data_IF_074754807171
#
_entry.id   IF_074754807171
#
_cell.length_a   1.000
_cell.length_b   1.000
_cell.length_c   1.000
_cell.angle_alpha   90.00
_cell.angle_beta   90.00
_cell.angle_gamma   90.00
#
_symmetry.space_group_name_H-M   'P 1'
#
loop_
_entity.id
_entity.type
_entity.pdbx_description
1 polymer ?
#
# COMPACT_ATOMS: atom_id res chain seq x y z
N UNK A 1 -13.66 -6.70 22.27
CA UNK A 1 -12.81 -6.88 21.70
C UNK A 1 -12.02 -5.48 21.51
N UNK A 2 -10.76 -5.38 21.89
CA UNK A 2 -10.04 -4.05 22.30
C UNK A 2 -9.83 -3.25 20.99
N UNK A 3 -10.06 -1.81 20.70
CA UNK A 3 -9.82 -1.06 19.90
C UNK A 3 -7.87 -0.75 18.98
N UNK A 4 -7.25 -0.86 20.40
CA UNK A 4 -5.64 -1.38 19.99
C UNK A 4 -5.79 -2.38 18.80
N UNK A 5 -6.34 -3.84 19.17
CA UNK A 5 -6.50 -4.58 18.53
C UNK A 5 -7.30 -4.79 16.96
N UNK A 6 -8.16 -3.98 17.15
CA UNK A 6 -8.88 -3.32 15.69
C UNK A 6 -8.27 -2.98 14.52
N UNK A 7 -7.49 -1.76 15.53
CA UNK A 7 -6.64 -1.04 14.89
C UNK A 7 -5.16 -1.66 14.68
N UNK A 8 -4.45 -2.47 14.68
CA UNK A 8 -3.75 -3.63 14.53
C UNK A 8 -3.96 -4.41 13.29
N UNK A 9 -5.24 -5.01 13.28
CA UNK A 9 -5.86 -5.63 11.79
C UNK A 9 -5.99 -4.67 11.08
N UNK A 10 -6.50 -3.45 11.03
CA UNK A 10 -6.69 -2.30 9.83
C UNK A 10 -5.85 -2.68 9.25
N UNK A 11 -4.02 -2.13 10.43
CA UNK A 11 -2.98 -2.12 9.53
C UNK A 11 -2.65 -3.41 8.85
N UNK A 12 -2.38 -4.21 8.81
CA UNK A 12 -2.57 -5.41 8.72
C UNK A 12 -3.27 -5.43 6.98
N UNK A 13 -4.13 -5.25 7.35
CA UNK A 13 -5.32 -4.64 5.91
C UNK A 13 -4.67 -4.14 4.93
N UNK A 14 -3.93 -3.02 5.33
CA UNK A 14 -3.63 -2.02 4.42
C UNK A 14 -2.07 -2.28 3.90
N UNK A 15 -1.44 -3.38 4.30
CA UNK A 15 -0.76 -3.62 3.80
C UNK A 15 -0.60 -5.08 2.71
N UNK A 16 -1.21 -5.60 3.23
CA UNK A 16 -1.74 -6.71 2.15
C UNK A 16 -2.63 -5.94 1.20
N UNK A 17 -3.18 -4.94 0.82
CA UNK A 17 -3.86 -4.60 0.08
C UNK A 17 -3.00 -3.76 -0.85
N UNK A 18 -1.64 -2.52 -0.34
CA UNK A 18 -0.34 -2.55 -1.21
C UNK A 18 0.06 -3.60 -1.95
N UNK A 19 0.36 -4.73 -1.10
CA UNK A 19 1.39 -5.69 -1.87
C UNK A 19 0.60 -6.43 -2.92
N UNK A 20 -0.89 -6.43 -2.72
CA UNK A 20 -1.76 -6.86 -3.82
C UNK A 20 -1.93 -6.64 -4.85
N UNK A 21 -2.08 -4.83 -4.68
CA UNK A 21 -2.17 -3.97 -5.69
C UNK A 21 -0.41 -3.92 -6.55
N UNK A 22 0.65 -4.24 -5.30
CA UNK A 22 1.40 -4.10 -6.50
C UNK A 22 1.96 -5.78 -7.11
N UNK A 23 1.55 -6.67 -6.55
CA UNK A 23 1.84 -7.73 -7.23
C UNK A 23 0.69 -7.67 -8.94
N UNK A 24 -0.36 -7.15 -8.44
CA UNK A 24 -1.42 -7.32 -9.64
C UNK A 24 -0.53 -6.07 -11.09
N UNK A 25 -0.01 -4.83 -10.56
CA UNK A 25 0.71 -3.91 -11.10
C UNK A 25 2.12 -4.12 -12.37
N UNK A 26 2.70 -5.22 -11.73
CA UNK A 26 4.04 -5.43 -12.59
C UNK A 26 3.55 -6.91 -13.62
N UNK A 27 2.45 -7.76 -14.02
CA UNK A 27 2.26 -8.32 -14.62
C UNK A 27 1.26 -7.31 -15.72
N UNK A 28 0.54 -6.28 -15.53
CA UNK A 28 -0.01 -5.17 -16.19
C UNK A 28 0.45 -4.13 -17.13
N UNK A 29 1.89 -4.10 -16.28
CA UNK A 29 3.04 -3.21 -16.96
C UNK A 29 3.72 -3.82 -18.24
N UNK A 30 4.10 -5.07 -17.85
CA UNK A 30 4.50 -6.29 -18.62
C UNK A 30 3.50 -6.27 -19.58
N UNK A 31 2.28 -6.87 -19.80
CA UNK A 31 1.03 -6.62 -20.50
C UNK A 31 1.06 -5.48 -21.76
N UNK A 32 0.87 -4.15 -21.13
CA UNK A 32 0.97 -2.86 -21.97
C UNK A 32 1.91 -2.98 -22.94
N UNK A 33 3.16 -3.37 -21.94
CA UNK A 33 4.36 -3.20 -22.91
C UNK A 33 4.06 -3.74 -24.53
N UNK A 34 3.78 -5.44 -23.80
CA UNK A 34 3.92 -6.17 -25.19
C UNK A 34 2.59 -5.54 -26.48
N UNK A 35 1.68 -4.79 -26.00
CA UNK A 35 0.59 -4.50 -26.42
C UNK A 35 1.60 -3.96 -27.54
N UNK A 36 2.21 -2.41 -26.73
CA UNK A 36 3.17 -1.65 -27.63
C UNK A 36 3.96 -2.36 -28.50
N UNK A 37 4.76 -3.29 -28.42
CA UNK A 37 5.95 -3.66 -28.97
C UNK A 37 5.12 -4.61 -30.26
N UNK A 38 3.93 -4.86 -30.00
CA UNK A 38 3.52 -5.50 -31.17
C UNK A 38 2.80 -4.93 -32.24
N UNK A 39 2.39 -3.25 -31.43
CA UNK A 39 1.96 -2.45 -32.90
C UNK A 39 0.13 -1.76 -32.36
N UNK A 40 -0.10 -2.87 -31.77
CA UNK A 40 -1.72 -2.43 -30.91
C UNK A 40 -1.78 -1.11 -30.35
N UNK A 41 -2.83 -0.84 -30.57
CA UNK A 41 -3.56 0.43 -29.96
C UNK A 41 -3.58 0.02 -28.30
N UNK A 42 -2.75 0.71 -27.73
CA UNK A 42 -2.63 0.33 -26.13
C UNK A 42 -3.38 1.50 -25.50
N UNK A 43 -4.16 2.71 -25.79
CA UNK A 43 -4.68 3.80 -25.10
C UNK A 43 -5.72 3.26 -24.00
N UNK A 44 -6.59 2.56 -24.27
CA UNK A 44 -7.43 2.17 -23.16
C UNK A 44 -6.69 1.44 -22.25
N UNK A 45 -5.41 0.56 -22.08
CA UNK A 45 -4.72 -0.47 -21.42
C UNK A 45 -3.69 0.41 -20.30
N UNK A 46 -3.02 1.43 -21.35
CA UNK A 46 -2.48 2.38 -20.85
C UNK A 46 -3.10 3.25 -19.41
N UNK A 47 -4.57 3.93 -20.09
CA UNK A 47 -5.55 4.56 -19.01
C UNK A 47 -5.86 3.58 -18.07
N UNK A 48 -6.09 2.55 -17.79
CA UNK A 48 -6.30 1.16 -16.62
C UNK A 48 -4.66 1.04 -16.00
N UNK A 49 -4.05 1.21 -16.60
CA UNK A 49 -2.09 1.25 -15.68
C UNK A 49 -2.02 2.26 -14.87
N UNK A 50 -2.81 3.48 -15.35
CA UNK A 50 -2.70 4.53 -14.92
C UNK A 50 -3.68 4.87 -13.29
N UNK A 51 -5.03 4.13 -13.49
CA UNK A 51 -6.06 4.04 -12.67
C UNK A 51 -5.19 3.05 -11.43
N UNK A 52 -4.54 1.75 -11.82
CA UNK A 52 -4.08 1.43 -10.62
C UNK A 52 -3.01 1.88 -10.24
N UNK A 53 -2.18 2.64 -11.04
CA UNK A 53 -0.57 3.19 -10.11
C UNK A 53 -1.15 4.13 -9.23
N UNK A 54 -2.44 4.97 -9.80
CA UNK A 54 -2.72 6.15 -8.62
C UNK A 54 -3.96 5.32 -7.62
N UNK A 55 -4.60 3.98 -7.70
CA UNK A 55 -5.22 3.33 -6.66
C UNK A 55 -3.72 2.87 -5.37
N UNK A 56 -2.77 2.65 -5.87
CA UNK A 56 -1.33 1.95 -5.99
C UNK A 56 -1.17 2.93 -4.45
N UNK A 57 -0.97 4.24 -5.16
CA UNK A 57 -0.78 5.68 -4.75
C UNK A 57 -1.37 6.10 -3.52
N UNK A 58 -2.79 6.00 -3.31
CA UNK A 58 -3.51 6.38 -2.91
C UNK A 58 -3.73 5.27 -1.21
N UNK A 59 -3.69 4.18 -1.69
CA UNK A 59 -3.37 2.98 -0.33
C UNK A 59 -1.87 3.09 0.43
N UNK A 60 -0.64 4.03 -0.15
CA UNK A 60 -0.05 4.22 0.30
C UNK A 60 -0.03 5.47 1.51
N UNK A 61 -0.69 6.58 0.85
CA UNK A 61 -0.81 7.74 1.84
C UNK A 61 -1.92 7.26 3.27
N UNK A 62 -3.09 6.33 2.33
CA UNK A 62 -3.64 5.73 3.74
C UNK A 62 -2.79 5.01 4.75
N UNK A 63 -1.64 4.34 4.55
CA UNK A 63 -0.63 3.41 5.15
C UNK A 63 0.07 4.33 6.13
N UNK A 64 0.50 5.84 5.04
CA UNK A 64 1.33 6.87 6.16
C UNK A 64 0.05 7.87 7.13
N UNK A 65 -0.76 7.96 6.33
CA UNK A 65 -1.46 8.68 7.38
C UNK A 65 -1.95 8.09 8.37
N UNK A 66 -2.22 6.80 8.66
CA UNK A 66 -2.59 5.69 9.77
C UNK A 66 -1.06 5.38 11.06
N UNK A 67 0.05 5.48 10.28
CA UNK A 67 1.31 5.42 11.08
C UNK A 67 1.67 6.64 12.06
N UNK A 68 1.23 7.78 11.18
CA UNK A 68 1.45 9.26 12.28
C UNK A 68 0.62 8.77 13.37
N UNK A 69 -0.27 7.98 13.59
CA UNK A 69 -1.28 7.78 14.82
C UNK A 69 -0.61 6.72 16.18
N UNK A 70 0.64 6.50 15.04
CA UNK A 70 1.70 5.15 16.32
C UNK A 70 2.13 6.41 17.55
N UNK A 71 1.89 6.32 18.37
CA UNK A 71 2.03 6.71 19.73
C UNK A 71 3.31 6.01 19.70
N UNK A 72 4.40 7.03 19.92
CA UNK A 72 5.85 6.70 20.56
C UNK A 72 5.89 6.18 21.85
N UNK A 73 5.69 4.80 21.90
CA UNK A 73 5.67 4.00 23.32
C UNK A 73 7.09 4.73 23.70
N UNK A 74 6.73 5.53 24.50
CA UNK A 74 7.92 6.18 25.42
C UNK A 74 8.33 5.09 26.63
N UNK A 75 8.89 4.22 26.40
CA UNK A 75 9.66 3.27 27.35
C UNK A 75 10.66 3.88 28.49
N UNK A 76 9.35 4.58 29.91
CA UNK A 76 9.78 4.71 30.77
C UNK A 76 10.96 3.33 31.19
N UNK A 77 12.10 3.84 30.62
CA UNK A 77 13.32 2.91 31.49
C UNK A 77 13.23 3.76 33.00
N UNK A 78 12.39 2.73 34.03
CA UNK A 78 12.37 3.05 35.12
C UNK A 78 13.87 2.42 35.50
N UNK A 79 14.55 4.06 36.22
CA UNK A 79 16.04 3.69 36.67
C UNK A 79 15.80 3.27 38.28
N UNK A 80 15.52 1.77 37.93
CA UNK A 80 15.84 1.43 39.41
C UNK A 80 17.03 2.04 40.45
N UNK A 81 16.73 2.75 41.35
CA UNK A 81 17.74 3.59 42.60
C UNK A 81 17.68 2.07 43.57
N UNK A 82 18.95 1.72 43.64
CA UNK A 82 19.02 1.14 45.12
C UNK A 82 20.45 0.04 44.64
#
# INVERSE_FOLDING_TARGET
>A
MDDADAFARLKVRIVCQIEQRQAELLPFRAYVWSMEKAGYDSTAARYVLECMENELARWRDIEQEINVFEIPVVVYARVTRT
#
